data_IF_270787667341
#
_entry.id   IF_270787667341
#
_cell.length_a   1.000
_cell.length_b   1.000
_cell.length_c   1.000
_cell.angle_alpha   90.00
_cell.angle_beta   90.00
_cell.angle_gamma   90.00
#
_symmetry.space_group_name_H-M   'P 1'
#
loop_
_entity.id
_entity.type
_entity.pdbx_description
1 polymer ?
#
# COMPACT_ATOMS: atom_id res chain seq x y z
N UNK A 1 22.19 -1.59 -27.94
CA UNK A 1 22.88 -1.18 -26.83
C UNK A 1 21.47 -1.09 -26.21
N UNK A 2 21.22 -1.88 -25.32
CA UNK A 2 19.91 -2.01 -24.41
C UNK A 2 19.30 -0.75 -23.67
N UNK A 3 18.34 -0.16 -23.95
CA UNK A 3 17.88 1.37 -23.58
C UNK A 3 17.23 1.10 -22.32
N UNK A 4 17.94 1.29 -20.93
CA UNK A 4 17.51 1.57 -19.62
C UNK A 4 16.24 2.15 -19.67
N UNK A 5 15.19 2.11 -19.35
CA UNK A 5 14.23 2.52 -18.88
C UNK A 5 14.40 4.08 -18.01
N UNK A 6 13.82 5.16 -18.32
CA UNK A 6 13.96 6.22 -18.24
C UNK A 6 12.75 6.78 -16.71
N UNK A 7 12.32 5.74 -16.71
CA UNK A 7 11.31 6.08 -15.84
C UNK A 7 11.70 5.27 -14.25
N UNK A 8 12.71 4.68 -14.40
CA UNK A 8 13.78 3.96 -13.04
C UNK A 8 14.39 5.48 -12.79
N UNK A 9 14.53 4.97 -11.01
CA UNK A 9 15.18 6.18 -9.89
C UNK A 9 16.21 5.42 -9.62
N UNK A 10 17.57 6.34 -10.45
CA UNK A 10 18.80 5.65 -10.61
C UNK A 10 19.38 6.94 -10.20
N UNK A 11 20.54 6.55 -9.43
CA UNK A 11 21.52 7.56 -9.28
C UNK A 11 22.55 7.71 -10.45
N UNK A 12 22.98 8.66 -10.57
CA UNK A 12 24.54 8.74 -11.42
C UNK A 12 25.51 7.05 -11.73
N UNK A 13 25.88 6.79 -10.59
CA UNK A 13 26.69 5.85 -10.49
C UNK A 13 25.66 4.43 -11.11
N UNK A 14 24.83 4.16 -10.47
CA UNK A 14 23.77 3.06 -10.48
C UNK A 14 23.12 3.11 -12.11
N UNK A 15 23.47 4.06 -12.82
CA UNK A 15 22.94 3.92 -14.18
C UNK A 15 24.46 3.55 -14.99
N UNK A 16 25.51 4.01 -14.93
CA UNK A 16 27.13 3.80 -15.19
C UNK A 16 27.03 2.02 -14.79
N UNK A 17 26.80 1.63 -13.79
CA UNK A 17 26.82 0.38 -13.13
C UNK A 17 26.35 -0.57 -14.08
N UNK A 18 24.46 0.11 -14.45
CA UNK A 18 24.14 -0.59 -15.60
C UNK A 18 24.16 -0.57 -17.10
N UNK A 19 24.60 0.59 -17.44
CA UNK A 19 25.27 0.56 -18.94
C UNK A 19 26.16 -0.58 -18.61
N UNK A 20 27.28 -0.62 -18.03
CA UNK A 20 28.37 -1.40 -18.02
C UNK A 20 28.04 -3.58 -18.29
N UNK A 21 26.70 -3.46 -17.53
CA UNK A 21 26.73 -5.16 -17.50
C UNK A 21 26.45 -5.54 -19.12
N UNK A 22 26.90 -6.57 -19.58
CA UNK A 22 26.88 -7.35 -20.65
C UNK A 22 25.05 -7.81 -20.81
N UNK A 23 24.59 -7.70 -21.73
CA UNK A 23 23.75 -7.96 -23.03
C UNK A 23 23.10 -9.26 -22.35
N UNK A 24 23.55 -10.26 -21.58
CA UNK A 24 23.60 -11.47 -21.30
C UNK A 24 22.59 -11.77 -19.60
N UNK A 25 23.04 -10.53 -19.22
CA UNK A 25 22.97 -10.59 -17.38
C UNK A 25 21.28 -10.00 -17.69
N UNK A 26 20.83 -9.36 -18.46
CA UNK A 26 19.32 -9.22 -18.70
C UNK A 26 18.62 -10.35 -19.22
N UNK A 27 17.62 -10.37 -18.27
CA UNK A 27 16.65 -11.18 -18.52
C UNK A 27 15.47 -10.45 -19.51
N UNK A 28 15.33 -11.48 -21.14
CA UNK A 28 14.63 -11.18 -22.14
C UNK A 28 13.91 -12.35 -22.30
N UNK A 29 12.63 -12.78 -21.74
CA UNK A 29 11.94 -13.92 -21.94
C UNK A 29 10.26 -13.29 -22.24
N UNK A 30 10.08 -13.74 -23.56
CA UNK A 30 8.54 -13.85 -23.78
C UNK A 30 7.98 -15.36 -23.83
N UNK A 31 6.52 -15.47 -23.07
CA UNK A 31 5.92 -16.56 -22.97
C UNK A 31 4.27 -16.32 -24.49
N UNK A 32 4.17 -17.19 -24.49
CA UNK A 32 2.98 -17.26 -25.63
C UNK A 32 1.50 -16.93 -24.70
N UNK A 33 1.58 -17.30 -23.32
CA UNK A 33 0.47 -17.28 -22.53
C UNK A 33 0.83 -16.61 -20.88
N UNK A 34 -0.01 -16.12 -19.78
CA UNK A 34 0.14 -15.19 -18.96
C UNK A 34 0.33 -16.82 -17.89
N UNK A 35 -0.19 -17.91 -18.27
CA UNK A 35 -0.03 -19.24 -17.20
C UNK A 35 1.32 -20.00 -17.17
N UNK A 36 1.70 -20.07 -18.26
CA UNK A 36 3.15 -20.26 -19.08
C UNK A 36 4.16 -18.75 -18.13
N UNK A 37 3.80 -18.36 -18.02
CA UNK A 37 4.79 -17.40 -17.18
C UNK A 37 4.38 -17.05 -15.86
N UNK A 38 3.60 -18.22 -14.91
CA UNK A 38 3.00 -17.82 -13.88
C UNK A 38 4.35 -18.20 -12.62
N UNK A 39 4.59 -19.72 -12.75
CA UNK A 39 5.96 -19.88 -12.27
C UNK A 39 7.46 -19.07 -12.01
N UNK A 40 7.39 -17.90 -13.14
CA UNK A 40 8.59 -17.59 -13.58
C UNK A 40 8.36 -15.91 -12.69
N UNK A 41 6.89 -15.49 -12.65
CA UNK A 41 6.54 -14.16 -12.38
C UNK A 41 6.19 -14.60 -10.37
N UNK A 42 6.18 -15.41 -9.75
CA UNK A 42 6.00 -16.26 -8.46
C UNK A 42 7.30 -16.53 -8.17
N UNK A 43 8.20 -16.97 -8.49
CA UNK A 43 9.84 -17.06 -8.08
C UNK A 43 10.40 -16.05 -7.85
N UNK A 44 10.05 -14.81 -9.07
CA UNK A 44 10.68 -13.50 -8.87
C UNK A 44 10.15 -12.72 -8.26
N UNK A 45 9.00 -12.77 -7.63
CA UNK A 45 7.86 -12.00 -6.63
C UNK A 45 7.53 -10.75 -7.52
N UNK A 46 6.98 -11.18 -9.29
CA UNK A 46 7.00 -10.43 -10.09
C UNK A 46 5.16 -10.06 -9.97
N UNK A 47 4.33 -10.87 -9.58
CA UNK A 47 2.76 -11.01 -9.38
C UNK A 47 2.49 -9.63 -8.83
N UNK A 48 1.20 -9.27 -9.57
CA UNK A 48 0.71 -7.72 -9.25
C UNK A 48 -0.04 -7.33 -8.09
N UNK A 49 -0.66 -8.93 -8.01
CA UNK A 49 -2.12 -9.04 -6.66
C UNK A 49 -1.15 -8.93 -5.23
N UNK A 50 -0.11 -8.66 -4.87
CA UNK A 50 0.45 -8.78 -3.73
C UNK A 50 1.02 -7.91 -3.69
N UNK A 51 0.80 -6.22 -3.45
CA UNK A 51 1.40 -5.31 -3.34
C UNK A 51 2.46 -4.76 -2.70
N UNK A 52 1.47 -5.12 -0.92
CA UNK A 52 2.94 -5.01 -0.02
C UNK A 52 3.72 -6.39 0.36
N UNK A 53 3.68 -7.21 0.00
CA UNK A 53 4.69 -8.39 0.38
C UNK A 53 5.69 -8.29 -0.30
N UNK A 54 6.16 -7.34 -1.64
CA UNK A 54 6.90 -7.79 -2.60
C UNK A 54 7.99 -6.46 -2.50
N UNK A 55 9.41 -6.43 -2.61
CA UNK A 55 10.50 -5.54 -2.80
C UNK A 55 10.19 -5.21 -4.08
N UNK A 56 9.08 -5.14 -4.43
CA UNK A 56 9.01 -4.59 -6.34
C UNK A 56 8.31 -3.37 -6.36
N UNK A 57 8.64 -1.81 -6.19
CA UNK A 57 7.62 -0.79 -6.91
C UNK A 57 7.35 -0.48 -8.29
N UNK A 58 5.82 -0.21 -8.33
CA UNK A 58 5.61 -0.07 -9.84
C UNK A 58 6.05 1.53 -10.23
N UNK A 59 6.86 1.53 -10.61
CA UNK A 59 7.54 3.00 -11.40
C UNK A 59 6.87 3.61 -12.20
N UNK A 60 6.27 3.06 -13.37
CA UNK A 60 5.43 3.33 -14.50
C UNK A 60 4.70 2.36 -14.91
N UNK A 61 3.60 2.83 -15.40
CA UNK A 61 2.17 1.75 -15.73
C UNK A 61 1.56 2.29 -16.77
N UNK A 62 1.38 1.76 -18.14
CA UNK A 62 0.15 2.05 -19.05
C UNK A 62 -0.53 0.91 -19.32
N UNK A 63 -1.98 0.90 -18.81
CA UNK A 63 -2.48 0.03 -18.79
C UNK A 63 -3.49 -0.37 -20.21
N UNK A 64 -3.18 0.69 -20.94
CA UNK A 64 -3.88 0.54 -22.58
C UNK A 64 -2.81 -0.43 -22.90
N UNK A 65 -1.62 -0.16 -23.04
CA UNK A 65 -0.12 -0.65 -23.58
C UNK A 65 -0.25 -2.15 -22.86
N UNK A 66 -0.81 -2.34 -21.46
CA UNK A 66 -0.30 -3.27 -20.66
C UNK A 66 1.15 -3.46 -20.20
N UNK A 67 1.78 -2.21 -20.37
CA UNK A 67 3.09 -2.29 -19.67
C UNK A 67 3.24 -1.79 -18.16
N UNK A 68 4.21 -2.36 -17.57
CA UNK A 68 4.36 -1.91 -16.00
C UNK A 68 5.94 -1.94 -16.15
N UNK A 69 6.40 -1.07 -15.23
CA UNK A 69 7.70 -1.26 -14.94
C UNK A 69 8.17 -0.79 -13.26
N UNK A 70 8.62 -2.23 -13.07
CA UNK A 70 8.83 -2.04 -11.63
C UNK A 70 9.95 -2.23 -11.58
N UNK A 71 10.81 -1.52 -10.00
CA UNK A 71 11.82 -1.17 -9.63
C UNK A 71 11.74 -2.04 -8.32
N UNK A 72 13.23 -2.43 -7.87
CA UNK A 72 13.65 -2.72 -6.66
C UNK A 72 13.62 -1.59 -5.39
N UNK A 73 12.32 -1.82 -4.00
CA UNK A 73 12.28 -0.69 -3.28
C UNK A 73 13.76 -0.45 -2.42
N UNK A 74 14.44 -0.98 -2.63
CA UNK A 74 15.60 -0.94 -1.41
C UNK A 74 17.16 -0.31 -2.81
N UNK A 75 16.89 -0.09 -4.36
CA UNK A 75 17.56 0.39 -5.56
C UNK A 75 16.89 1.85 -5.45
N UNK A 76 15.94 2.16 -4.97
CA UNK A 76 15.49 3.57 -5.42
C UNK A 76 16.02 4.89 -4.02
N UNK A 77 16.68 5.42 -4.42
CA UNK A 77 17.18 6.45 -3.50
C UNK A 77 15.73 7.91 -3.49
N UNK A 78 14.89 7.55 -2.56
CA UNK A 78 13.88 8.59 -2.75
C UNK A 78 14.32 10.27 -2.15
N UNK A 79 15.14 10.04 -1.42
CA UNK A 79 16.72 11.69 -1.43
C UNK A 79 16.48 12.34 -2.25
N UNK A 80 16.82 11.17 -3.65
CA UNK A 80 17.39 11.92 -4.77
C UNK A 80 16.06 12.61 -5.77
N UNK A 81 14.98 12.17 -5.39
CA UNK A 81 13.70 13.07 -6.06
C UNK A 81 13.76 15.20 -6.11
N UNK A 82 14.72 15.43 -6.05
CA UNK A 82 14.75 17.03 -5.95
C UNK A 82 13.04 17.75 -6.39
N UNK A 83 12.47 18.40 -5.68
CA UNK A 83 11.24 18.79 -6.04
C UNK A 83 11.55 20.05 -7.09
N UNK A 84 10.85 20.26 -8.24
CA UNK A 84 10.70 21.44 -8.47
C UNK A 84 9.41 22.03 -8.15
N UNK A 85 9.85 22.89 -7.18
CA UNK A 85 8.68 23.31 -6.56
C UNK A 85 8.84 23.27 -4.50
N UNK A 86 9.48 24.51 -4.04
CA UNK A 86 9.65 25.39 -2.60
C UNK A 86 8.62 24.82 -1.56
N UNK A 87 7.26 24.63 -1.94
CA UNK A 87 6.19 24.56 -1.20
C UNK A 87 5.60 22.77 -1.35
N UNK A 88 5.34 22.72 -0.26
CA UNK A 88 5.23 20.95 0.53
C UNK A 88 6.30 19.97 0.48
N UNK A 89 7.07 19.86 1.79
CA UNK A 89 8.01 19.21 2.76
C UNK A 89 7.16 17.77 2.96
N UNK A 90 6.55 17.15 1.82
CA UNK A 90 6.06 15.97 2.16
C UNK A 90 7.04 15.35 2.55
N UNK A 91 7.47 14.56 4.06
CA UNK A 91 8.35 13.76 4.50
C UNK A 91 8.75 13.01 3.49
N UNK A 92 10.09 12.25 3.35
CA UNK A 92 10.72 11.26 2.51
C UNK A 92 10.00 10.05 3.45
N UNK A 93 9.20 9.66 2.94
CA UNK A 93 8.05 8.27 3.40
C UNK A 93 9.25 7.02 2.77
N UNK A 94 10.88 7.06 2.86
CA UNK A 94 11.28 6.18 2.84
C UNK A 94 11.31 4.83 3.67
N UNK A 95 10.71 4.51 4.26
CA UNK A 95 10.66 3.28 5.65
C UNK A 95 11.69 2.11 5.12
N UNK A 96 12.37 2.38 3.99
CA UNK A 96 13.39 1.50 3.87
C UNK A 96 14.87 2.07 3.46
N UNK A 97 16.12 0.81 4.02
CA UNK A 97 17.30 1.54 3.90
C UNK A 97 17.45 1.61 2.34
N UNK A 98 18.39 2.46 1.88
CA UNK A 98 18.61 2.08 0.51
C UNK A 98 19.97 1.75 0.54
N UNK A 99 20.74 0.89 -0.39
CA UNK A 99 21.27 -0.43 -0.82
C UNK A 99 21.57 -0.36 -1.91
N UNK A 100 21.02 0.71 -3.19
CA UNK A 100 21.91 0.99 -4.18
C UNK A 100 21.64 -0.68 -5.21
N UNK A 101 20.54 -1.23 -4.94
CA UNK A 101 20.14 -2.50 -5.58
C UNK A 101 19.91 -2.27 -7.05
N UNK A 102 20.44 -2.50 -8.22
CA UNK A 102 19.94 -2.48 -9.99
C UNK A 102 18.68 -2.77 -9.73
N UNK A 103 18.10 -3.53 -9.54
CA UNK A 103 16.82 -4.47 -9.90
C UNK A 103 15.71 -3.96 -10.65
N UNK A 104 15.60 -4.00 -11.30
CA UNK A 104 14.02 -3.91 -12.40
C UNK A 104 13.70 -4.63 -13.39
N UNK A 105 12.45 -4.63 -13.50
CA UNK A 105 11.74 -5.25 -14.36
C UNK A 105 10.93 -4.62 -15.01
N UNK A 106 10.86 -4.85 -16.41
CA UNK A 106 9.66 -4.38 -17.40
C UNK A 106 8.58 -5.54 -17.76
N UNK A 107 7.41 -5.78 -17.37
CA UNK A 107 6.61 -6.50 -18.02
C UNK A 107 5.52 -5.60 -18.74
N UNK A 108 5.23 -6.89 -20.08
CA UNK A 108 4.57 -6.31 -21.23
C UNK A 108 3.70 -6.95 -21.80
N UNK A 109 2.35 -6.98 -21.20
CA UNK A 109 1.15 -8.08 -21.64
C UNK A 109 0.82 -7.38 -22.46
N UNK A 110 0.36 -8.42 -23.97
CA UNK A 110 -0.16 -8.54 -24.68
C UNK A 110 -1.36 -8.61 -24.92
N UNK A 111 -2.03 -7.86 -25.75
CA UNK A 111 -3.73 -8.40 -26.66
C UNK A 111 -3.98 -10.08 -26.37
N UNK A 112 -3.53 -10.76 -27.13
CA UNK A 112 -3.10 -12.07 -27.16
C UNK A 112 -2.62 -13.28 -25.76
N UNK A 113 -3.00 -12.50 -24.76
CA UNK A 113 -2.32 -13.12 -23.27
C UNK A 113 -0.75 -13.08 -23.25
N UNK A 114 -0.31 -13.22 -24.50
CA UNK A 114 1.48 -13.31 -24.10
C UNK A 114 1.80 -12.14 -23.48
N UNK A 115 3.10 -12.83 -22.73
CA UNK A 115 3.47 -11.34 -21.53
C UNK A 115 5.55 -12.26 -22.36
N UNK A 116 5.88 -10.63 -21.80
CA UNK A 116 7.61 -10.26 -22.13
C UNK A 116 7.83 -9.75 -20.92
N UNK A 117 9.10 -10.25 -20.55
CA UNK A 117 9.52 -9.47 -19.46
C UNK A 117 11.19 -9.17 -19.76
N UNK A 118 11.42 -7.99 -19.60
CA UNK A 118 12.59 -7.78 -19.90
C UNK A 118 13.16 -7.03 -18.40
N UNK A 119 14.41 -6.98 -18.30
CA UNK A 119 14.90 -6.20 -17.25
C UNK A 119 16.04 -7.04 -16.52
N UNK A 120 16.76 -6.56 -15.52
CA UNK A 120 17.88 -6.87 -14.64
C UNK A 120 17.08 -7.59 -13.60
N UNK A 121 17.45 -8.65 -13.23
CA UNK A 121 16.39 -9.66 -12.12
C UNK A 121 17.30 -9.78 -10.47
N UNK A 122 18.08 -9.46 -10.70
CA UNK A 122 19.54 -9.86 -9.67
C UNK A 122 19.45 -8.73 -8.30
N UNK A 123 18.85 -9.15 -7.58
CA UNK A 123 19.31 -8.40 -6.30
C UNK A 123 20.16 -8.29 -5.38
N UNK A 124 20.10 -7.35 -5.11
CA UNK A 124 22.08 -7.16 -4.55
C UNK A 124 21.92 -8.14 -3.52
N UNK A 125 22.64 -8.88 -2.87
CA UNK A 125 23.03 -9.40 -1.30
C UNK A 125 22.14 -8.99 -0.40
N UNK A 126 22.60 -7.96 0.01
CA UNK A 126 22.60 -6.85 1.02
C UNK A 126 20.77 -6.34 1.26
N UNK A 127 20.79 -6.49 -0.18
CA UNK A 127 18.85 -6.75 -0.66
C UNK A 127 18.34 -7.82 -0.86
N UNK A 128 18.60 -9.24 -0.32
CA UNK A 128 18.13 -10.04 -0.06
C UNK A 128 17.84 -10.33 1.44
N UNK A 129 18.65 -10.04 2.22
CA UNK A 129 18.67 -9.66 3.74
C UNK A 129 17.72 -8.88 3.91
N UNK A 130 17.27 -7.77 2.92
CA UNK A 130 16.44 -6.68 3.88
C UNK A 130 14.89 -7.57 4.44
N UNK A 131 14.33 -7.20 5.22
CA UNK A 131 12.68 -7.37 5.46
C UNK A 131 11.99 -7.20 4.22
N UNK A 132 10.85 -7.59 3.56
CA UNK A 132 9.85 -6.79 2.89
C UNK A 132 9.34 -5.55 3.48
N UNK A 133 8.98 -4.40 2.61
CA UNK A 133 8.50 -3.09 3.15
C UNK A 133 7.58 -3.04 3.82
N UNK A 134 6.80 -3.77 4.20
CA UNK A 134 5.38 -3.84 5.04
C UNK A 134 6.03 -4.13 6.33
N UNK A 135 7.09 -4.99 6.59
CA UNK A 135 7.62 -5.74 7.70
C UNK A 135 8.42 -4.71 8.34
N UNK A 136 9.46 -3.64 8.20
CA UNK A 136 9.71 -2.14 8.51
C UNK A 136 9.38 -1.56 9.32
N UNK A 137 7.66 -1.87 9.25
CA UNK A 137 7.03 -0.80 10.32
C UNK A 137 6.84 -1.38 11.18
N UNK A 138 7.03 -2.44 11.54
CA UNK A 138 7.15 -3.24 12.72
C UNK A 138 7.89 -3.11 13.82
N UNK A 139 9.28 -3.25 13.08
CA UNK A 139 10.68 -3.06 14.02
C UNK A 139 11.68 -2.13 14.42
N UNK A 140 10.50 -0.48 14.39
CA UNK A 140 11.10 0.66 15.01
C UNK A 140 10.97 0.36 16.36
N UNK A 141 11.97 -0.67 17.23
CA UNK A 141 11.86 0.10 18.83
C UNK A 141 13.02 0.83 18.46
N UNK A 142 12.62 2.21 19.62
CA UNK A 142 13.44 3.25 19.43
C UNK A 142 15.07 2.85 19.88
N UNK A 143 15.95 2.85 19.39
CA UNK A 143 17.39 3.32 19.61
C UNK A 143 17.42 4.50 20.09
N UNK A 144 17.55 4.66 21.60
CA UNK A 144 18.23 6.14 21.60
C UNK A 144 19.01 5.75 23.22
N UNK A 145 20.05 6.86 23.33
CA UNK A 145 20.79 6.22 24.34
C UNK A 145 20.30 6.99 25.85
N UNK A 146 21.17 5.91 26.96
CA UNK A 146 19.82 5.81 28.24
C UNK A 146 20.51 6.91 29.06
N UNK A 147 19.22 7.76 29.64
CA UNK A 147 19.34 8.46 30.15
C UNK A 147 17.90 8.55 31.40
N UNK A 148 18.47 8.71 32.87
CA UNK A 148 17.97 8.23 34.25
C UNK A 148 16.23 8.55 34.38
N UNK A 149 15.82 7.42 34.97
CA UNK A 149 14.58 7.49 36.05
C UNK A 149 13.83 9.08 35.67
N UNK A 150 12.42 9.08 35.51
CA UNK A 150 11.12 9.23 36.18
C UNK A 150 10.42 8.58 36.26
N UNK A 151 10.66 7.48 37.09
CA UNK A 151 9.12 6.40 37.12
C UNK A 151 8.20 7.27 37.50
N UNK A 152 6.98 8.42 36.85
CA UNK A 152 6.01 8.35 37.30
C UNK A 152 4.44 8.82 36.13
N UNK A 153 5.09 9.52 34.70
CA UNK A 153 4.25 10.12 33.94
C UNK A 153 4.72 9.85 32.44
N UNK A 154 4.56 8.15 31.89
CA UNK A 154 3.92 8.10 30.15
C UNK A 154 3.40 6.59 30.39
N UNK A 155 2.20 6.26 31.17
CA UNK A 155 1.41 5.19 30.50
C UNK A 155 1.03 5.61 29.06
N UNK A 156 1.64 5.64 28.09
CA UNK A 156 1.19 6.03 26.84
C UNK A 156 0.41 4.31 26.04
N UNK A 157 -0.75 4.51 26.97
CA UNK A 157 -2.11 3.33 26.27
C UNK A 157 -1.75 2.82 24.83
N UNK A 158 -1.58 2.21 24.41
CA UNK A 158 -1.36 1.34 22.99
C UNK A 158 -2.85 2.05 22.57
N UNK A 159 -3.41 2.66 21.72
CA UNK A 159 -4.57 2.73 21.13
C UNK A 159 -4.52 1.31 20.56
N UNK A 160 -5.70 0.50 21.04
CA UNK A 160 -5.89 -0.30 20.34
C UNK A 160 -7.10 0.08 19.07
N UNK A 161 -6.49 -0.23 18.14
CA UNK A 161 -7.39 -0.01 16.45
C UNK A 161 -8.77 -0.75 17.12
N UNK A 162 -9.76 0.75 17.64
CA UNK A 162 -10.87 0.14 17.49
C UNK A 162 -11.69 -0.58 16.15
N UNK A 163 -12.29 -1.62 16.88
CA UNK A 163 -13.15 -2.58 15.50
C UNK A 163 -14.18 -1.80 14.63
N UNK A 164 -14.34 -1.48 13.36
CA UNK A 164 -15.29 -0.97 12.87
C UNK A 164 -16.76 -1.28 13.62
N UNK A 165 -17.50 0.06 13.72
CA UNK A 165 -18.99 -0.46 13.76
C UNK A 165 -19.44 -0.24 12.89
N UNK A 166 -21.20 -0.95 13.24
CA UNK A 166 -22.31 -0.91 12.23
C UNK A 166 -22.37 0.42 11.31
N UNK A 167 -21.84 1.89 11.75
CA UNK A 167 -22.20 2.96 11.38
C UNK A 167 -21.03 3.38 10.13
N UNK A 168 -19.44 2.70 10.50
CA UNK A 168 -18.47 2.31 9.55
C UNK A 168 -18.74 1.77 8.24
N UNK A 169 -19.89 0.96 8.65
CA UNK A 169 -20.50 -0.03 7.33
C UNK A 169 -21.46 0.31 6.22
N UNK A 170 -22.71 1.20 7.37
CA UNK A 170 -23.27 1.80 6.59
C UNK A 170 -23.04 3.40 6.32
N UNK A 171 -21.87 3.64 5.98
CA UNK A 171 -21.28 4.91 5.91
C UNK A 171 -20.52 4.13 4.70
N UNK A 172 -19.63 3.44 4.77
CA UNK A 172 -19.13 3.03 3.22
C UNK A 172 -19.79 2.48 2.16
N UNK A 173 -21.27 1.73 2.85
CA UNK A 173 -22.34 1.89 1.66
C UNK A 173 -22.79 2.83 0.90
N UNK A 174 -22.97 4.00 1.96
CA UNK A 174 -23.73 5.34 1.57
C UNK A 174 -23.27 6.17 0.95
N UNK A 175 -21.97 6.06 1.09
CA UNK A 175 -20.82 6.97 0.22
C UNK A 175 -20.92 6.96 -0.84
N UNK A 176 -21.22 6.34 -2.15
CA UNK A 176 -21.53 6.61 -3.28
C UNK A 176 -22.48 7.05 -3.76
N UNK A 177 -23.86 6.65 -3.03
CA UNK A 177 -24.88 7.84 -3.40
C UNK A 177 -24.75 9.34 -2.35
N UNK A 178 -23.52 9.54 -1.47
CA UNK A 178 -23.56 11.23 -0.67
C UNK A 178 -22.80 11.80 -1.98
N UNK A 179 -21.73 10.74 -2.69
CA UNK A 179 -20.96 11.52 -3.57
C UNK A 179 -21.65 12.06 -4.84
N UNK A 180 -23.33 10.80 -5.47
CA UNK A 180 -23.53 11.74 -6.24
C UNK A 180 -24.72 12.80 -6.09
N UNK A 181 -25.51 12.49 -5.12
CA UNK A 181 -26.41 13.62 -4.77
C UNK A 181 -26.01 14.43 -3.66
N UNK A 182 -24.53 14.64 -3.71
CA UNK A 182 -24.07 15.61 -3.17
C UNK A 182 -22.13 15.85 -3.69
N UNK A 183 -22.02 16.27 -4.99
CA UNK A 183 -20.60 15.94 -5.09
C UNK A 183 -19.84 16.92 -4.92
N UNK A 184 -20.28 18.38 -4.78
CA UNK A 184 -19.60 19.41 -4.19
C UNK A 184 -19.52 19.70 -2.82
N UNK A 185 -19.99 18.84 -1.81
CA UNK A 185 -20.02 19.24 -0.56
C UNK A 185 -18.65 18.01 0.10
N UNK A 186 -17.91 18.86 1.22
CA UNK A 186 -16.66 18.31 1.71
C UNK A 186 -17.37 17.15 2.20
N UNK A 187 -15.75 15.87 2.44
CA UNK A 187 -16.08 15.13 3.46
C UNK A 187 -16.64 15.04 4.82
N UNK A 188 -16.32 16.56 5.70
CA UNK A 188 -17.02 15.88 6.94
C UNK A 188 -18.90 16.54 6.64
N UNK A 189 -18.87 17.24 5.90
CA UNK A 189 -20.34 17.61 5.42
C UNK A 189 -21.13 16.37 5.18
N UNK A 190 -20.32 15.31 3.98
CA UNK A 190 -20.87 13.66 3.40
C UNK A 190 -21.46 12.92 5.12
N UNK A 191 -19.74 13.54 5.97
CA UNK A 191 -20.61 12.27 6.72
C UNK A 191 -21.31 12.88 7.71
N UNK A 192 -21.36 14.07 8.76
CA UNK A 192 -22.86 14.37 8.92
C UNK A 192 -23.98 14.17 8.53
N UNK A 193 -24.20 13.99 6.91
CA UNK A 193 -25.22 13.48 6.58
C UNK A 193 -25.77 12.35 6.49
N UNK A 194 -24.59 11.21 6.39
CA UNK A 194 -24.60 9.88 6.88
C UNK A 194 -24.82 10.01 8.01
N UNK A 195 -24.62 10.37 9.14
CA UNK A 195 -24.65 10.22 10.65
C UNK A 195 -26.28 10.56 10.55
N UNK A 196 -27.00 11.47 10.05
CA UNK A 196 -28.20 11.84 10.07
C UNK A 196 -29.17 10.96 9.37
N UNK A 197 -28.84 10.52 8.32
CA UNK A 197 -29.55 9.41 7.66
C UNK A 197 -29.32 8.02 8.64
N UNK A 198 -28.66 7.34 9.53
CA UNK A 198 -28.55 6.22 10.03
C UNK A 198 -28.88 7.19 11.34
N UNK A 199 -29.02 7.69 12.50
CA UNK A 199 -30.11 7.94 13.06
C UNK A 199 -31.54 8.11 12.72
N UNK A 200 -32.03 8.31 11.66
CA UNK A 200 -33.66 8.24 10.68
C UNK A 200 -33.39 6.89 10.55
N UNK A 201 -32.55 5.82 10.10
CA UNK A 201 -33.04 5.08 9.75
C UNK A 201 -33.66 3.63 10.50
N UNK A 202 -34.60 3.19 10.46
CA UNK A 202 -35.19 1.67 11.06
C UNK A 202 -34.18 0.98 11.76
N UNK A 203 -34.61 0.78 12.76
CA UNK A 203 -33.63 -0.26 13.42
C UNK A 203 -33.32 -1.02 12.99
N UNK A 204 -34.28 -2.06 12.17
CA UNK A 204 -33.57 -2.98 11.17
C UNK A 204 -32.40 -3.08 10.78
N UNK A 205 -32.47 -1.66 9.87
CA UNK A 205 -31.81 -1.20 8.68
C UNK A 205 -30.24 -1.20 9.65
N UNK A 206 -30.54 -0.68 11.32
CA UNK A 206 -29.03 -0.21 12.11
C UNK A 206 -28.76 -1.66 12.36
N UNK A 207 -29.72 -2.43 12.61
CA UNK A 207 -29.28 -4.06 13.70
C UNK A 207 -28.48 -4.74 12.27
N UNK A 208 -28.75 -4.67 11.44
CA UNK A 208 -28.13 -5.72 10.33
C UNK A 208 -26.65 -5.52 9.58
N UNK A 209 -26.24 -3.92 10.11
CA UNK A 209 -25.19 -3.23 9.80
C UNK A 209 -24.12 -3.36 11.07
N UNK A 210 -25.00 -3.17 12.24
CA UNK A 210 -24.43 -4.07 13.17
C UNK A 210 -24.10 -5.63 13.72
N UNK A 211 -25.00 -6.56 13.35
CA UNK A 211 -24.60 -7.56 13.59
C UNK A 211 -23.44 -7.85 11.86
N UNK A 212 -23.53 -7.29 10.69
CA UNK A 212 -21.91 -7.70 9.65
C UNK A 212 -20.95 -7.04 10.71
N UNK A 213 -21.18 -5.85 11.32
CA UNK A 213 -19.80 -5.32 11.79
C UNK A 213 -19.27 -6.65 13.35
N UNK A 214 -20.33 -7.12 13.56
CA UNK A 214 -19.77 -8.10 14.85
C UNK A 214 -19.28 -9.63 13.95
N UNK A 215 -19.64 -9.86 12.85
CA UNK A 215 -19.35 -10.75 12.33
C UNK A 215 -18.24 -10.16 11.62
N UNK A 216 -17.61 -9.18 10.57
CA UNK A 216 -16.54 -8.71 10.67
C UNK A 216 -15.27 -8.57 11.76
N UNK A 217 -15.67 -8.68 12.91
CA UNK A 217 -14.80 -8.56 13.79
C UNK A 217 -14.32 -9.56 14.78
N UNK A 218 -15.43 -10.74 14.52
CA UNK A 218 -15.38 -12.03 15.01
C UNK A 218 -14.43 -12.40 13.60
N UNK A 219 -14.40 -12.55 12.39
CA UNK A 219 -13.52 -12.91 11.40
C UNK A 219 -11.91 -13.21 11.80
N UNK A 220 -11.83 -10.72 11.82
CA UNK A 220 -10.80 -10.75 12.54
C UNK A 220 -9.42 -11.05 13.39
N UNK A 221 -10.49 -11.76 14.35
CA UNK A 221 -10.21 -12.71 16.02
C UNK A 221 -9.98 -14.28 15.62
N UNK A 222 -10.47 -14.22 14.38
CA UNK A 222 -9.96 -16.19 14.11
C UNK A 222 -8.96 -15.90 13.39
N UNK A 223 -8.88 -15.57 12.39
CA UNK A 223 -7.71 -14.80 11.28
C UNK A 223 -6.71 -15.23 12.24
N UNK A 224 -6.11 -15.38 13.32
CA UNK A 224 -4.95 -15.25 13.84
C UNK A 224 -3.95 -16.21 14.03
N UNK A 225 -4.86 -17.70 14.06
CA UNK A 225 -4.83 -19.09 14.30
C UNK A 225 -4.53 -19.71 13.07
N UNK A 226 -4.85 -19.74 11.65
CA UNK A 226 -5.12 -20.83 10.69
C UNK A 226 -5.28 -20.30 9.56
N UNK A 227 -4.34 -20.30 8.56
CA UNK A 227 -4.24 -19.97 6.97
C UNK A 227 -5.50 -20.14 6.52
N UNK A 228 -6.46 -19.79 5.86
CA UNK A 228 -7.33 -19.91 4.97
C UNK A 228 -7.92 -18.71 4.09
N UNK A 229 -8.49 -18.95 2.49
CA UNK A 229 -8.63 -18.62 1.07
C UNK A 229 -9.36 -17.33 1.52
N UNK A 230 -8.82 -17.02 -0.02
CA UNK A 230 -9.71 -16.03 -0.64
C UNK A 230 -11.41 -15.47 -0.11
N UNK A 231 -11.80 -14.67 0.30
CA UNK A 231 -12.97 -13.92 0.15
C UNK A 231 -12.33 -12.97 -0.31
N UNK A 232 -13.54 -12.73 -1.32
CA UNK A 232 -13.07 -11.07 -2.25
C UNK A 232 -13.64 -10.03 -1.61
N UNK A 233 -12.64 -9.24 -1.00
CA UNK A 233 -12.41 -7.85 -0.73
C UNK A 233 -12.37 -6.70 -1.14
N UNK A 234 -13.53 -5.86 -1.73
CA UNK A 234 -13.01 -4.75 -2.21
C UNK A 234 -12.14 -4.03 -2.01
N UNK A 235 -11.11 -2.81 -2.54
CA UNK A 235 -10.24 -2.19 -1.55
C UNK A 235 -10.50 -1.73 -1.23
N UNK A 236 -9.72 -1.97 0.05
CA UNK A 236 -8.86 -0.69 1.31
C UNK A 236 -8.30 0.30 0.92
N UNK A 237 -9.28 1.40 0.68
CA UNK A 237 -8.27 2.88 0.36
C UNK A 237 -7.89 3.64 1.45
N UNK A 238 -6.66 4.18 1.31
CA UNK A 238 -5.65 4.86 2.56
C UNK A 238 -6.87 5.99 3.10
N UNK A 239 -7.88 6.13 2.78
CA UNK A 239 -8.58 7.69 3.31
C UNK A 239 -9.22 7.07 4.99
N UNK A 240 -9.01 6.22 5.42
CA UNK A 240 -9.69 5.35 6.59
C UNK A 240 -8.94 5.92 7.58
N UNK A 241 -7.72 6.66 7.72
CA UNK A 241 -7.23 6.97 8.85
C UNK A 241 -7.73 8.93 9.30
N UNK A 242 -7.75 9.51 8.22
CA UNK A 242 -8.37 10.74 8.31
C UNK A 242 -9.80 10.50 8.78
N UNK A 243 -10.99 9.30 8.29
CA UNK A 243 -12.05 8.89 8.72
C UNK A 243 -12.03 8.32 10.22
N UNK A 244 -11.52 7.78 10.64
CA UNK A 244 -11.21 7.42 12.41
C UNK A 244 -11.26 8.89 13.00
N UNK A 245 -10.33 9.74 12.61
CA UNK A 245 -10.08 11.07 13.34
C UNK A 245 -11.28 11.58 13.49
N UNK A 246 -11.54 12.30 12.10
CA UNK A 246 -13.12 12.95 12.19
C UNK A 246 -14.44 12.16 13.16
N UNK A 247 -14.39 10.86 12.90
CA UNK A 247 -15.13 9.59 13.84
C UNK A 247 -15.03 10.02 15.01
N UNK A 248 -13.79 10.02 15.71
CA UNK A 248 -13.37 10.47 17.06
C UNK A 248 -13.77 11.90 17.47
N UNK A 249 -13.53 12.78 16.65
CA UNK A 249 -13.82 14.05 16.87
C UNK A 249 -15.51 14.99 16.89
N UNK A 250 -16.33 13.50 16.31
CA UNK A 250 -17.38 14.01 16.10
C UNK A 250 -18.46 13.00 17.38
N UNK A 251 -18.12 11.73 17.51
CA UNK A 251 -18.41 11.06 19.07
C UNK A 251 -18.12 12.11 20.09
N UNK A 252 -17.15 12.86 20.51
CA UNK A 252 -16.64 13.49 21.28
C UNK A 252 -17.87 14.55 21.72
N UNK A 253 -18.13 15.04 20.43
CA UNK A 253 -18.88 16.37 20.60
C UNK A 253 -20.38 15.99 21.03
N UNK A 254 -20.75 15.13 20.93
CA UNK A 254 -22.57 14.72 20.93
C UNK A 254 -22.40 13.85 22.18
N UNK A 255 -21.22 13.77 22.93
CA UNK A 255 -21.85 12.70 24.52
C UNK A 255 -21.66 14.24 25.68
N UNK A 256 -21.61 15.54 25.13
CA UNK A 256 -21.85 16.20 26.19
C UNK A 256 -23.33 17.15 26.08
N UNK A 257 -24.28 16.39 26.34
CA UNK A 257 -25.31 16.72 27.14
C UNK A 257 -24.99 17.56 28.07
#
# INVERSE_FOLDING_TARGET
MLKIPSHLILTAKQKESLYSLPDSMFTNIKWESENDAISFLREHNLVLENRNERKWKVRYSDKAKGIYLLQCCYGSDMSSKNKNGKDKIRKSRQDYKFVSCLAFARIKKFKNNSINIFGYLNHLEDCQHQPPPHLNKKNKIHDSPPYTLNSSLMLSKKIKRKSANGFSFFYKFSRNILKREHPNSSPREKMIRAARLWSASPNEVKNSFKRYAEDDNALMTFDSKVTKPAIIMFDRDDRDEEFNRLFDELISEDMLI
#
